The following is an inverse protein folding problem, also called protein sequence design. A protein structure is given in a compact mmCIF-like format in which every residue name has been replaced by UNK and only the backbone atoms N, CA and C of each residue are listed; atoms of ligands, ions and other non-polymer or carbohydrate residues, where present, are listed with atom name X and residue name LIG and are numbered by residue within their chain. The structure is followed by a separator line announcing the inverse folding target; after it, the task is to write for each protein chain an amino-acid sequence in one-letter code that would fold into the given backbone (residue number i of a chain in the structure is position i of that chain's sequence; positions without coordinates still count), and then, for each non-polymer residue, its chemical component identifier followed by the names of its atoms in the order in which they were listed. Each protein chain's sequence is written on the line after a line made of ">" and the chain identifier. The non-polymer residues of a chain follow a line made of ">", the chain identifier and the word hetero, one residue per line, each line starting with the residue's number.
data_IF_248136085127
#
_entry.id   IF_248136085127
#
_cell.length_a   1.000
_cell.length_b   1.000
_cell.length_c   1.000
_cell.angle_alpha   90.00
_cell.angle_beta   90.00
_cell.angle_gamma   90.00
#
_symmetry.space_group_name_H-M   'P 1'
#
loop_
_entity.id
_entity.type
_entity.pdbx_description
1 polymer ?
#
# COMPACT_ATOMS: atom_id res chain seq x y z
N UNK A 1 -3.73 -2.49 -9.20
CA UNK A 1 -3.03 -1.92 -10.67
C UNK A 1 -2.00 -3.28 -11.07
N UNK A 2 -1.39 -3.02 -9.96
CA UNK A 2 -0.11 -3.60 -9.72
C UNK A 2 -0.44 -5.36 -9.85
N UNK A 3 -1.70 -5.68 -9.26
CA UNK A 3 -2.16 -6.83 -9.93
C UNK A 3 -2.11 -7.26 -11.21
N UNK A 4 -2.89 -5.97 -11.88
CA UNK A 4 -2.82 -6.35 -13.66
C UNK A 4 -1.94 -6.49 -14.28
N UNK A 5 -0.49 -5.78 -13.94
CA UNK A 5 0.40 -5.83 -14.43
C UNK A 5 0.57 -7.83 -14.61
N UNK A 6 0.37 -8.70 -13.44
CA UNK A 6 0.59 -10.08 -13.14
C UNK A 6 -0.09 -11.07 -13.83
N UNK A 7 -1.53 -9.98 -14.28
CA UNK A 7 -2.91 -10.82 -14.93
C UNK A 7 -2.44 -10.96 -16.32
N UNK A 8 -1.72 -9.59 -16.73
CA UNK A 8 -1.61 -9.11 -18.14
C UNK A 8 -0.37 -10.18 -18.68
N UNK A 9 0.43 -10.42 -17.53
CA UNK A 9 1.24 -11.31 -18.15
C UNK A 9 1.34 -12.68 -18.23
N UNK A 10 0.23 -13.03 -17.39
CA UNK A 10 -0.42 -14.69 -17.69
C UNK A 10 -1.67 -14.42 -18.68
N UNK A 11 -1.57 -13.47 -19.65
CA UNK A 11 -2.40 -13.52 -20.70
C UNK A 11 -3.72 -13.00 -20.07
N UNK A 12 -4.59 -12.94 -19.23
CA UNK A 12 -5.81 -12.46 -18.43
C UNK A 12 -6.37 -11.43 -18.62
N UNK A 13 -5.94 -10.28 -19.07
CA UNK A 13 -6.47 -9.27 -19.63
C UNK A 13 -6.27 -8.83 -20.85
N UNK A 14 -7.80 -8.65 -21.38
CA UNK A 14 -8.69 -8.27 -22.37
C UNK A 14 -9.09 -7.37 -22.78
N UNK A 15 -8.65 -6.34 -23.70
CA UNK A 15 -9.54 -4.79 -23.85
C UNK A 15 -10.55 -5.55 -25.31
N UNK A 16 -11.77 -5.30 -24.97
CA UNK A 16 -13.01 -5.86 -25.59
C UNK A 16 -13.04 -4.50 -26.09
N UNK A 17 -13.23 -4.63 -27.69
CA UNK A 17 -13.16 -3.30 -28.59
C UNK A 17 -14.38 -3.37 -29.51
N UNK A 18 -14.91 -2.46 -30.50
CA UNK A 18 -16.04 -2.99 -31.02
C UNK A 18 -15.91 -3.79 -31.99
N UNK A 19 -14.06 -3.89 -32.27
CA UNK A 19 -13.98 -4.81 -33.39
C UNK A 19 -13.50 -5.92 -33.21
N UNK A 20 -13.12 -6.33 -31.85
CA UNK A 20 -12.06 -7.45 -31.49
C UNK A 20 -11.84 -7.54 -30.39
N UNK A 21 -11.19 -8.63 -29.89
CA UNK A 21 -10.35 -8.62 -28.11
C UNK A 21 -8.89 -8.18 -28.30
N UNK A 22 -8.24 -7.36 -27.96
CA UNK A 22 -6.96 -6.54 -27.70
C UNK A 22 -6.20 -6.75 -26.91
N UNK A 23 -5.08 -7.60 -26.69
CA UNK A 23 -4.22 -8.37 -25.34
C UNK A 23 -3.27 -7.05 -25.35
N UNK A 24 -4.04 -6.83 -24.16
CA UNK A 24 -2.79 -5.48 -23.34
C UNK A 24 -1.45 -5.86 -22.72
N UNK A 25 -0.14 -5.09 -23.28
CA UNK A 25 0.97 -5.85 -22.86
C UNK A 25 1.00 -5.32 -21.11
N UNK A 26 1.53 -6.31 -20.83
CA UNK A 26 2.29 -5.94 -18.92
C UNK A 26 3.13 -4.55 -18.69
N UNK A 27 4.37 -4.45 -19.88
CA UNK A 27 4.98 -3.52 -20.07
C UNK A 27 3.78 -2.10 -19.87
N UNK A 28 3.27 -1.85 -20.69
CA UNK A 28 2.18 -0.51 -20.48
C UNK A 28 1.73 -0.23 -18.90
N UNK A 29 1.29 -1.54 -18.47
CA UNK A 29 0.88 -1.06 -17.42
C UNK A 29 1.80 -0.65 -15.71
N UNK A 30 2.70 -1.59 -16.53
CA UNK A 30 4.25 -1.13 -15.44
C UNK A 30 4.64 0.06 -15.15
N UNK A 31 4.67 0.14 -17.12
CA UNK A 31 5.00 1.50 -16.53
C UNK A 31 4.05 3.14 -16.16
N UNK A 32 2.81 2.17 -15.73
CA UNK A 32 2.14 3.30 -15.18
C UNK A 32 1.55 3.21 -13.89
N UNK A 33 2.40 2.01 -13.01
CA UNK A 33 2.77 1.94 -11.85
C UNK A 33 3.31 2.66 -11.11
N UNK A 34 4.57 2.76 -12.09
CA UNK A 34 5.74 3.76 -11.33
C UNK A 34 5.51 5.35 -11.18
N UNK A 35 4.63 5.96 -11.94
CA UNK A 35 4.02 7.06 -11.45
C UNK A 35 3.13 7.04 -10.22
N UNK A 36 2.46 5.98 -10.42
CA UNK A 36 1.38 6.00 -8.97
C UNK A 36 2.30 5.75 -7.53
N UNK A 37 3.72 4.82 -8.38
CA UNK A 37 4.24 4.47 -7.25
C UNK A 37 4.87 6.17 -5.93
N UNK A 38 5.44 6.83 -7.30
CA UNK A 38 5.51 7.95 -6.73
C UNK A 38 5.07 9.28 -6.15
N UNK A 39 3.90 8.97 -6.90
CA UNK A 39 2.70 9.84 -6.18
C UNK A 39 2.11 9.03 -4.56
N UNK A 40 2.10 8.09 -4.87
CA UNK A 40 1.91 7.13 -3.33
C UNK A 40 3.70 7.34 -1.89
N UNK A 41 4.36 7.50 -2.73
CA UNK A 41 5.17 7.58 -1.60
C UNK A 41 5.44 9.61 -1.71
N UNK A 42 4.84 9.98 -2.21
CA UNK A 42 4.85 11.34 -1.63
C UNK A 42 3.83 12.24 -1.00
N UNK A 43 2.73 11.29 -1.40
CA UNK A 43 1.39 11.86 -0.19
C UNK A 43 1.62 11.03 1.02
N UNK A 44 2.65 9.78 1.52
CA UNK A 44 3.01 9.34 2.69
C UNK A 44 4.19 10.15 3.40
N UNK A 45 4.96 10.68 2.07
CA UNK A 45 6.12 11.48 2.58
C UNK A 45 5.22 13.25 3.14
N UNK A 46 4.61 13.44 2.43
CA UNK A 46 3.42 14.73 2.86
C UNK A 46 2.79 14.56 4.34
N UNK A 47 2.51 13.09 5.00
CA UNK A 47 1.89 12.95 5.53
C UNK A 47 2.86 13.31 6.99
N UNK A 48 4.02 12.24 6.33
CA UNK A 48 5.20 12.36 7.67
C UNK A 48 5.66 13.96 8.19
N UNK A 49 5.47 14.80 6.88
CA UNK A 49 6.13 16.08 7.12
C UNK A 49 5.28 16.93 7.97
N UNK A 50 3.96 16.48 7.99
CA UNK A 50 3.03 17.43 8.43
C UNK A 50 2.67 16.87 10.24
N UNK A 51 3.28 15.54 10.57
CA UNK A 51 3.47 15.38 11.71
C UNK A 51 4.70 16.27 12.75
N UNK A 52 4.03 16.14 13.52
CA UNK A 52 5.37 16.94 14.66
C UNK A 52 5.91 15.53 15.84
N UNK A 53 6.99 15.67 14.89
CA UNK A 53 7.50 14.30 15.59
C UNK A 53 8.16 14.50 16.87
N UNK A 54 8.09 15.74 17.21
CA UNK A 54 8.98 16.12 18.94
C UNK A 54 7.83 16.17 19.78
N UNK A 55 6.79 16.11 20.00
CA UNK A 55 5.69 16.21 20.69
C UNK A 55 5.89 14.63 21.61
N UNK A 56 6.07 14.79 23.21
CA UNK A 56 6.75 13.64 23.98
C UNK A 56 5.51 13.05 23.84
N UNK A 57 5.82 11.57 23.65
CA UNK A 57 4.86 10.25 23.86
C UNK A 57 3.92 10.52 24.85
N UNK A 58 4.40 11.08 26.46
CA UNK A 58 4.02 11.50 27.38
C UNK A 58 3.70 13.27 27.86
N UNK A 59 2.49 13.65 28.15
CA UNK A 59 2.55 14.85 28.28
C UNK A 59 2.79 14.59 30.04
N UNK A 60 3.32 14.90 30.73
CA UNK A 60 2.87 15.30 31.94
C UNK A 60 2.16 16.25 32.77
N UNK A 61 0.97 15.90 32.49
CA UNK A 61 -0.36 16.46 32.61
C UNK A 61 -1.07 15.21 33.64
N UNK A 62 -1.26 15.86 35.13
CA UNK A 62 -1.91 15.07 35.48
C UNK A 62 -3.24 14.27 35.13
N UNK A 63 -3.01 13.23 34.34
CA UNK A 63 -3.97 11.74 33.84
C UNK A 63 -4.58 11.71 34.96
N UNK A 64 -5.78 11.50 35.24
CA UNK A 64 -6.10 10.53 36.13
C UNK A 64 -6.18 9.14 35.87
N UNK A 65 -5.66 8.36 37.18
CA UNK A 65 -5.27 6.50 36.63
C UNK A 65 -5.90 5.62 36.09
N UNK A 66 -7.43 6.08 35.93
CA UNK A 66 -7.78 5.14 35.18
C UNK A 66 -7.64 5.43 33.17
N UNK A 67 -7.69 6.39 32.78
CA UNK A 67 -6.97 7.81 31.79
C UNK A 67 -5.85 6.43 31.34
N UNK A 68 -4.90 6.76 32.12
CA UNK A 68 -3.13 5.98 31.91
C UNK A 68 -3.31 4.43 31.59
N UNK A 69 -4.46 3.91 31.68
CA UNK A 69 -4.56 2.24 30.80
C UNK A 69 -5.30 2.57 29.93
N UNK A 70 -6.61 3.19 29.67
CA UNK A 70 -7.50 3.14 28.89
C UNK A 70 -6.22 4.01 27.14
N UNK A 71 -5.25 4.71 27.07
CA UNK A 71 -4.86 4.86 26.34
C UNK A 71 -4.14 4.29 25.49
N UNK A 72 -2.83 3.72 26.18
CA UNK A 72 -2.03 2.46 25.46
C UNK A 72 -3.14 1.33 25.03
N UNK A 73 -3.88 1.03 25.83
CA UNK A 73 -5.16 0.00 25.18
C UNK A 73 -5.70 0.37 23.66
N UNK A 74 -6.25 1.56 24.25
CA UNK A 74 -6.98 1.49 22.97
C UNK A 74 -5.82 1.77 21.49
N UNK A 75 -4.53 2.56 21.79
CA UNK A 75 -3.50 2.31 20.60
C UNK A 75 -2.98 0.69 20.11
N UNK A 76 -2.93 0.30 20.81
CA UNK A 76 -2.44 -0.94 20.36
C UNK A 76 -3.88 -1.89 20.06
N UNK A 77 -5.24 -1.97 20.26
CA UNK A 77 -6.09 -1.89 19.61
C UNK A 77 -6.22 -1.53 17.94
N UNK A 78 -5.96 -0.41 17.88
CA UNK A 78 -6.11 0.68 16.81
C UNK A 78 -5.02 -0.11 15.71
N UNK A 79 -3.97 -0.66 16.42
CA UNK A 79 -2.43 -1.10 15.50
C UNK A 79 -2.33 -2.02 15.55
N UNK A 80 -2.95 -3.05 15.92
CA UNK A 80 -3.75 -4.29 15.73
C UNK A 80 -4.98 -4.57 14.74
N UNK A 81 -6.09 -3.89 14.82
CA UNK A 81 -6.90 -3.62 13.73
C UNK A 81 -6.72 -3.22 12.59
N UNK A 82 -5.54 -2.19 12.34
CA UNK A 82 -4.56 -2.19 10.99
C UNK A 82 -3.76 -3.03 10.58
N UNK A 83 -3.02 -4.11 11.61
CA UNK A 83 -2.24 -5.03 11.26
C UNK A 83 -3.59 -6.14 10.52
N UNK A 84 -4.46 -6.38 10.90
CA UNK A 84 -5.28 -7.13 10.47
C UNK A 84 -5.74 -6.69 9.44
N UNK A 85 -6.05 -5.27 8.87
CA UNK A 85 -6.56 -4.77 7.40
C UNK A 85 -5.35 -5.18 6.53
N UNK A 86 -4.09 -4.86 6.81
CA UNK A 86 -3.22 -5.02 5.99
C UNK A 86 -2.56 -6.32 5.71
N UNK A 87 -2.46 -7.28 6.74
CA UNK A 87 -2.13 -8.52 6.27
C UNK A 87 -2.63 -9.43 5.26
N UNK A 88 -3.98 -9.42 5.14
CA UNK A 88 -4.43 -10.15 4.28
C UNK A 88 -3.56 -9.63 2.68
N UNK A 89 -3.52 -7.95 2.51
CA UNK A 89 -3.16 -7.48 1.14
C UNK A 89 -1.64 -7.55 1.14
N UNK A 90 -0.92 -8.05 2.29
CA UNK A 90 0.41 -7.95 2.22
C UNK A 90 0.14 -9.53 1.75
N UNK A 91 -0.12 -10.41 2.26
CA UNK A 91 -0.04 -11.86 2.17
C UNK A 91 -0.59 -12.27 0.33
N UNK A 92 -1.23 -11.63 0.18
CA UNK A 92 -1.99 -11.72 -0.94
C UNK A 92 -1.23 -11.67 -2.07
N UNK A 93 -0.53 -10.16 -2.16
CA UNK A 93 0.79 -9.98 -2.99
C UNK A 93 1.77 -10.76 -2.81
N UNK A 94 2.52 -11.12 -1.52
CA UNK A 94 3.35 -12.11 -1.06
C UNK A 94 3.15 -13.76 -2.15
N UNK A 95 1.88 -13.88 -1.68
CA UNK A 95 1.56 -15.00 -2.70
C UNK A 95 1.25 -14.76 -4.41
N UNK A 96 0.85 -13.62 -4.58
CA UNK A 96 1.11 -13.47 -6.17
C UNK A 96 2.61 -13.50 -6.65
N UNK A 97 3.31 -12.76 -5.78
CA UNK A 97 4.92 -12.52 -6.08
C UNK A 97 5.33 -13.92 -5.86
N UNK A 98 5.00 -14.94 -5.26
CA UNK A 98 5.42 -16.49 -5.15
C UNK A 98 5.24 -17.19 -6.58
N UNK A 99 3.97 -16.79 -7.00
CA UNK A 99 3.29 -17.65 -7.88
C UNK A 99 4.00 -17.06 -9.66
N UNK A 100 4.30 -15.59 -9.59
CA UNK A 100 5.17 -15.35 -10.23
C UNK A 100 6.65 -15.60 -10.22
N UNK A 101 7.29 -15.65 -9.35
CA UNK A 101 8.81 -15.93 -9.35
C UNK A 101 8.87 -17.74 -9.74
N UNK A 102 7.32 -18.34 -9.18
CA UNK A 102 7.73 -19.90 -9.50
C UNK A 102 7.95 -20.06 -11.26
N UNK A 103 8.98 -20.91 -11.00
CA UNK A 103 9.09 -21.20 -12.86
C UNK A 103 8.03 -22.26 -14.00
N UNK A 104 7.50 -23.08 -12.99
CA UNK A 104 6.35 -24.15 -13.42
C UNK A 104 5.38 -23.34 -14.00
N UNK A 105 5.14 -21.86 -13.13
CA UNK A 105 3.85 -21.26 -13.33
C UNK A 105 4.02 -20.87 -14.97
N UNK A 106 4.97 -20.53 -15.68
CA UNK A 106 5.25 -19.86 -16.52
C UNK A 106 5.31 -20.76 -17.69
N UNK A 107 5.82 -22.13 -17.61
CA UNK A 107 5.64 -23.40 -18.56
C UNK A 107 3.96 -23.95 -18.70
N UNK A 108 3.92 -23.72 -17.71
CA UNK A 108 2.41 -24.29 -18.12
C UNK A 108 1.18 -23.56 -18.25
N UNK A 109 1.41 -21.75 -17.86
CA UNK A 109 0.68 -20.82 -19.00
C UNK A 109 0.83 -20.98 -20.47
N UNK A 110 -0.53 -20.95 -21.22
CA UNK A 110 -0.83 -21.08 -22.34
C UNK A 110 -0.41 -19.19 -22.81
N UNK A 111 0.99 -19.05 -23.47
CA UNK A 111 0.91 -17.53 -23.92
C UNK A 111 0.79 -16.71 -25.57
N UNK A 112 0.62 -16.14 -25.65
CA UNK A 112 0.53 -15.27 -26.83
C UNK A 112 1.72 -15.38 -27.50
N UNK A 113 1.51 -16.26 -28.85
CA UNK A 113 2.97 -15.83 -29.47
C UNK A 113 3.24 -15.62 -30.76
N UNK A 114 3.60 -13.87 -30.60
CA UNK A 114 2.97 -12.86 -31.35
C UNK A 114 3.99 -13.50 -32.59
N UNK A 115 3.45 -13.49 -34.00
CA UNK A 115 4.03 -13.78 -35.30
C UNK A 115 5.84 -13.81 -35.26
N UNK A 116 6.51 -14.03 -36.03
CA UNK A 116 8.23 -14.12 -35.69
C UNK A 116 8.74 -12.78 -36.12
N UNK A 117 7.92 -12.27 -37.53
CA UNK A 117 8.45 -11.18 -38.05
C UNK A 117 7.75 -9.82 -37.37
N UNK A 118 7.38 -9.96 -36.24
CA UNK A 118 7.06 -8.54 -35.34
C UNK A 118 8.16 -8.14 -35.15
N UNK A 119 8.78 -7.02 -34.86
CA UNK A 119 9.84 -6.49 -34.54
C UNK A 119 9.41 -6.10 -33.22
N UNK A 120 8.37 -6.63 -32.24
CA UNK A 120 8.28 -5.65 -30.91
C UNK A 120 7.97 -7.70 -30.43
N UNK A 121 8.27 -8.78 -31.03
CA UNK A 121 7.72 -9.96 -30.74
C UNK A 121 8.87 -10.73 -29.20
N UNK A 122 10.35 -9.99 -29.46
CA UNK A 122 10.76 -10.12 -28.18
C UNK A 122 9.91 -9.42 -26.75
N UNK A 123 9.30 -8.43 -26.54
CA UNK A 123 8.61 -8.01 -25.58
C UNK A 123 7.77 -8.95 -24.96
N UNK A 124 7.16 -10.08 -25.73
CA UNK A 124 6.66 -11.32 -25.26
C UNK A 124 7.14 -12.61 -24.82
N UNK A 125 8.34 -12.14 -24.57
CA UNK A 125 9.61 -12.91 -23.64
C UNK A 125 9.48 -13.39 -22.90
N UNK A 126 9.14 -14.45 -21.90
CA UNK A 126 9.12 -15.35 -20.68
C UNK A 126 9.92 -14.17 -20.18
N UNK A 127 10.69 -14.03 -20.09
CA UNK A 127 12.24 -13.20 -19.26
C UNK A 127 11.63 -11.56 -18.67
N UNK A 128 11.06 -11.13 -20.28
CA UNK A 128 10.23 -9.41 -19.88
C UNK A 128 9.14 -9.53 -19.23
N UNK A 129 8.23 -10.44 -19.28
CA UNK A 129 7.19 -10.60 -18.52
C UNK A 129 7.09 -10.87 -17.43
N UNK A 130 7.95 -12.03 -16.97
CA UNK A 130 8.26 -12.62 -15.53
C UNK A 130 9.03 -10.98 -14.86
N UNK A 131 10.16 -10.65 -15.18
CA UNK A 131 10.66 -9.25 -14.59
C UNK A 131 9.70 -7.99 -13.94
N UNK A 132 8.53 -7.55 -15.25
CA UNK A 132 7.53 -6.97 -15.60
C UNK A 132 7.04 -7.19 -14.18
N UNK A 133 6.25 -8.56 -14.43
CA UNK A 133 5.03 -9.21 -12.98
C UNK A 133 5.96 -8.53 -11.80
N UNK A 134 6.65 -9.18 -11.58
CA UNK A 134 7.94 -9.19 -10.76
C UNK A 134 7.79 -7.79 -9.84
N UNK A 135 8.42 -6.67 -10.84
CA UNK A 135 8.53 -5.73 -10.55
C UNK A 135 7.55 -4.81 -9.82
N UNK A 136 6.09 -5.13 -10.57
CA UNK A 136 4.81 -4.53 -10.28
C UNK A 136 4.36 -5.21 -8.95
N UNK A 137 4.64 -6.19 -8.74
CA UNK A 137 4.15 -7.01 -7.23
C UNK A 137 5.24 -6.87 -6.15
N UNK A 138 6.88 -6.79 -6.39
CA UNK A 138 7.60 -5.90 -5.52
C UNK A 138 7.48 -4.64 -5.37
N UNK A 139 6.51 -3.68 -6.01
CA UNK A 139 6.44 -1.95 -5.72
C UNK A 139 5.02 -2.22 -4.96
N UNK A 140 4.20 -2.88 -5.37
CA UNK A 140 2.96 -3.31 -4.20
C UNK A 140 3.53 -3.65 -3.00
N UNK A 141 4.39 -4.57 -2.50
CA UNK A 141 4.76 -5.12 -1.02
C UNK A 141 5.64 -3.96 -0.53
N UNK A 142 6.54 -3.22 -1.14
CA UNK A 142 6.70 -1.60 -0.67
C UNK A 142 5.62 -1.16 0.00
N UNK A 143 5.06 -0.32 -0.79
CA UNK A 143 4.11 0.68 -0.55
C UNK A 143 3.52 -0.32 0.66
N UNK A 144 2.64 -1.63 0.68
CA UNK A 144 2.05 -1.92 1.30
C UNK A 144 2.95 -1.80 2.95
N UNK A 145 4.29 -2.15 2.92
CA UNK A 145 5.17 -1.92 4.05
C UNK A 145 5.38 -0.98 4.65
N UNK A 146 5.86 0.06 3.82
CA UNK A 146 5.75 1.36 4.07
C UNK A 146 4.53 2.35 5.03
N UNK A 147 3.29 2.05 4.32
CA UNK A 147 2.15 2.20 4.62
C UNK A 147 1.50 1.62 6.13
N UNK A 148 2.01 -0.02 6.19
CA UNK A 148 2.31 -0.39 7.45
C UNK A 148 2.83 0.40 8.79
N UNK A 149 4.10 0.25 8.56
CA UNK A 149 4.98 1.03 9.11
C UNK A 149 5.06 2.21 9.45
N UNK A 150 4.37 3.35 8.85
CA UNK A 150 3.96 4.63 8.85
C UNK A 150 2.21 4.58 9.89
N UNK A 151 1.53 4.06 9.39
CA UNK A 151 0.45 3.89 10.32
C UNK A 151 0.70 3.63 11.47
N UNK A 152 1.25 2.90 11.91
CA UNK A 152 1.92 2.48 13.28
C UNK A 152 2.19 3.68 14.02
N UNK A 153 3.10 4.15 13.01
CA UNK A 153 3.91 5.10 13.71
C UNK A 153 2.96 6.45 14.24
N UNK A 154 2.17 6.48 13.47
CA UNK A 154 0.85 7.65 13.66
C UNK A 154 0.11 7.14 14.57
N UNK A 155 -0.28 6.53 14.91
CA UNK A 155 -1.02 5.57 16.12
C UNK A 155 -0.38 6.32 17.05
N UNK A 156 1.29 5.77 16.86
CA UNK A 156 1.65 5.79 18.17
C UNK A 156 2.16 7.36 18.85
N UNK A 157 2.28 7.96 17.86
CA UNK A 157 2.24 10.05 17.82
C UNK A 157 0.99 10.61 18.06
N UNK A 158 -0.33 9.70 17.64
CA UNK A 158 -1.24 10.79 17.54
C UNK A 158 -2.03 10.97 19.39
N UNK A 159 -1.79 12.05 19.76
CA UNK A 159 -2.61 11.72 21.72
C UNK A 159 -4.04 12.19 20.84
N UNK A 160 -4.84 11.43 22.20
CA UNK A 160 -6.34 11.55 21.64
C UNK A 160 -6.90 12.52 21.87
N UNK A 161 -7.69 12.64 21.22
CA UNK A 161 -8.97 14.77 21.03
C UNK A 161 -9.11 15.04 22.00
N UNK A 162 -9.68 14.23 22.93
CA UNK A 162 -9.90 14.51 24.80
C UNK A 162 -9.60 15.82 25.21
N UNK A 163 -8.10 16.27 24.56
CA UNK A 163 -7.18 16.87 25.16
C UNK A 163 -7.69 18.47 24.69
N UNK A 164 -8.54 18.39 23.36
CA UNK A 164 -9.46 19.24 23.02
C UNK A 164 -10.08 20.20 23.45
N UNK A 165 -11.08 18.69 24.28
CA UNK A 165 -12.44 19.56 24.61
C UNK A 165 -11.93 19.67 26.42
N UNK A 166 -11.07 19.12 27.08
CA UNK A 166 -10.60 19.88 27.99
C UNK A 166 -9.86 21.50 28.16
N UNK A 167 -9.50 21.48 27.03
CA UNK A 167 -8.61 22.82 27.14
C UNK A 167 -10.22 24.01 26.65
N UNK A 168 -11.25 23.86 25.91
CA UNK A 168 -11.70 24.70 25.77
C UNK A 168 -13.06 24.50 26.71
N UNK A 169 -12.93 24.02 27.90
CA UNK A 169 -13.88 23.98 29.27
C UNK A 169 -13.25 24.87 30.02
N UNK A 170 -11.31 24.55 30.17
CA UNK A 170 -10.97 25.71 30.79
C UNK A 170 -11.01 27.35 30.77
N UNK A 171 -11.13 27.49 29.24
CA UNK A 171 -10.72 28.88 28.33
C UNK A 171 -12.57 29.54 28.80
N UNK A 172 -12.99 28.68 28.48
CA UNK A 172 -14.73 29.29 29.13
C UNK A 172 -15.29 29.56 30.59
N UNK A 173 -14.66 28.76 31.53
CA UNK A 173 -14.94 29.08 33.01
C UNK A 173 -13.74 29.92 32.99
N UNK A 174 -12.66 30.50 32.52
CA UNK A 174 -12.04 31.44 32.67
C UNK A 174 -12.62 33.19 32.17
N UNK A 175 -13.31 32.82 31.49
CA UNK A 175 -13.95 34.07 31.25
C UNK A 175 -15.57 34.17 31.60
N UNK A 176 -15.68 33.47 32.24
CA UNK A 176 -17.16 33.71 33.39
C UNK A 176 -16.74 34.16 34.89
N UNK A 177 -15.33 34.35 35.35
CA UNK A 177 -14.97 34.79 36.77
C UNK A 177 -14.64 36.12 35.99
#
# INVERSE_FOLDING_TARGET
>A
MYDSVTMAALGGVHLQLPRGTVRVHPIWLCLGCIPLFVAQQACLLYMRLGQDLQKPVHGEGEMTDGLKWILPFAKTLMVYMLALMLFPELLGAFRLLLVVLNPTTWIDVDRFRPDIRAKWAYLWSTPVLVTSAAIAESLKLAIGYVVLVDSVSIVLVCDTVQEIRGRKQTHWSARKA
#
